data_IF_246263255951
#
_entry.id   IF_246263255951
#
_cell.length_a   1.000
_cell.length_b   1.000
_cell.length_c   1.000
_cell.angle_alpha   90.00
_cell.angle_beta   90.00
_cell.angle_gamma   90.00
#
_symmetry.space_group_name_H-M   'P 1'
#
loop_
_entity.id
_entity.type
_entity.pdbx_description
1 polymer ?
#
# COMPACT_ATOMS: atom_id res chain seq x y z
N UNK A 1 -18.52 1.42 -25.05
CA UNK A 1 -17.42 1.29 -24.50
C UNK A 1 -17.36 1.01 -22.81
N UNK A 2 -17.51 -0.58 -23.21
CA UNK A 2 -17.75 -1.59 -21.76
C UNK A 2 -17.43 -0.65 -20.93
N UNK A 3 -18.54 -0.22 -19.64
CA UNK A 3 -17.71 0.17 -18.69
C UNK A 3 -18.38 -1.32 -17.62
N UNK A 4 -18.02 -2.67 -17.84
CA UNK A 4 -17.95 -3.96 -17.44
C UNK A 4 -16.78 -3.59 -16.28
N UNK A 5 -16.97 -3.64 -14.59
CA UNK A 5 -15.97 -4.19 -14.53
C UNK A 5 -15.58 -5.32 -14.53
N UNK A 6 -14.07 -5.35 -14.16
CA UNK A 6 -12.95 -6.53 -14.41
C UNK A 6 -13.74 -7.73 -13.49
N UNK A 7 -14.15 -7.46 -12.30
CA UNK A 7 -14.56 -8.41 -10.87
C UNK A 7 -16.02 -8.22 -10.59
N UNK A 8 -16.31 -9.33 -10.52
CA UNK A 8 -18.09 -9.33 -10.35
C UNK A 8 -18.03 -9.45 -8.64
N UNK A 9 -16.55 -8.85 -7.51
CA UNK A 9 -16.72 -8.53 -6.57
C UNK A 9 -17.26 -7.04 -6.22
N UNK A 10 -18.22 -6.86 -6.15
CA UNK A 10 -18.36 -5.46 -5.65
C UNK A 10 -17.13 -4.67 -4.24
N UNK A 11 -16.59 -3.69 -4.57
CA UNK A 11 -15.58 -2.96 -3.68
C UNK A 11 -14.50 -3.75 -2.91
N UNK A 12 -13.28 -3.87 -4.15
CA UNK A 12 -12.60 -4.59 -3.51
C UNK A 12 -11.68 -3.77 -3.53
N UNK A 13 -11.22 -4.06 -2.03
CA UNK A 13 -10.10 -3.04 -1.29
C UNK A 13 -8.67 -4.02 -1.74
N UNK A 14 -7.77 -2.61 -2.04
CA UNK A 14 -6.44 -2.88 -2.19
C UNK A 14 -5.92 -1.84 -1.01
N UNK A 15 -4.44 -2.75 -0.32
CA UNK A 15 -3.19 -2.00 0.48
C UNK A 15 -2.46 -1.90 -0.44
N UNK A 16 -0.98 -0.60 -0.17
CA UNK A 16 0.37 -0.72 -0.84
C UNK A 16 1.42 -0.70 0.92
N UNK A 17 2.38 -1.28 0.96
CA UNK A 17 3.06 -1.50 1.43
C UNK A 17 4.66 -1.26 0.57
N UNK A 18 5.27 -0.82 1.28
CA UNK A 18 6.23 -0.39 0.49
C UNK A 18 7.85 0.29 1.93
N UNK A 19 9.48 -0.17 1.39
CA UNK A 19 9.92 0.35 2.29
C UNK A 19 11.00 0.57 1.39
N UNK A 20 11.66 1.89 2.05
CA UNK A 20 12.79 2.35 1.41
C UNK A 20 13.99 3.02 2.29
N UNK A 21 15.61 3.02 1.83
CA UNK A 21 16.46 3.33 2.88
C UNK A 21 16.71 4.99 3.13
N UNK A 22 16.34 5.61 2.15
CA UNK A 22 16.44 7.17 2.57
C UNK A 22 14.64 7.80 2.79
N UNK A 23 15.19 8.89 3.48
CA UNK A 23 14.38 9.98 3.76
C UNK A 23 13.75 11.02 2.87
N UNK A 24 13.77 11.34 2.19
CA UNK A 24 13.26 12.24 1.05
C UNK A 24 12.30 12.32 1.07
N UNK A 25 11.80 13.59 0.80
CA UNK A 25 9.91 14.25 1.36
C UNK A 25 9.23 13.06 0.07
N UNK A 26 10.08 13.04 -1.33
CA UNK A 26 8.57 12.73 -2.38
C UNK A 26 9.48 11.35 -2.70
N UNK A 27 10.43 10.52 -1.50
CA UNK A 27 10.25 8.99 -1.80
C UNK A 27 9.70 8.19 -2.48
N UNK A 28 8.54 8.64 -2.57
CA UNK A 28 7.31 7.62 -3.15
C UNK A 28 6.04 7.76 -3.40
N UNK A 29 5.89 9.33 -4.35
CA UNK A 29 5.25 9.78 -4.83
C UNK A 29 5.33 8.72 -6.42
N UNK A 30 6.48 8.51 -6.75
CA UNK A 30 6.45 8.01 -7.81
C UNK A 30 6.10 6.44 -7.92
N UNK A 31 6.46 5.73 -6.96
CA UNK A 31 5.28 4.08 -6.61
C UNK A 31 3.69 4.67 -6.25
N UNK A 32 3.30 5.29 -5.43
CA UNK A 32 1.73 5.92 -5.30
C UNK A 32 1.07 6.19 -6.13
N UNK A 33 1.40 6.65 -7.17
CA UNK A 33 0.87 6.96 -8.82
C UNK A 33 0.89 5.44 -9.10
N UNK A 34 1.85 5.22 -9.59
CA UNK A 34 1.72 3.60 -9.74
C UNK A 34 0.97 2.52 -9.61
N UNK A 35 1.01 2.75 -8.27
CA UNK A 35 0.04 1.17 -7.59
C UNK A 35 -1.11 2.11 -7.36
N UNK A 36 -1.67 3.40 -7.73
CA UNK A 36 -3.26 3.74 -8.05
C UNK A 36 -3.46 3.76 -9.12
N UNK A 37 -2.93 3.63 -10.40
CA UNK A 37 -3.05 3.24 -11.41
C UNK A 37 -2.92 1.88 -11.99
N UNK A 38 -2.58 1.19 -11.22
CA UNK A 38 -2.37 -0.51 -11.19
C UNK A 38 -4.10 -0.69 -10.63
N UNK A 39 -4.24 0.00 -9.33
CA UNK A 39 -5.94 -0.39 -8.48
C UNK A 39 -6.85 0.09 -9.68
N UNK A 40 -6.91 1.06 -10.11
CA UNK A 40 -7.71 1.73 -10.91
C UNK A 40 -7.97 0.40 -12.33
N UNK A 41 -6.63 0.17 -13.11
CA UNK A 41 -7.20 -0.62 -14.26
C UNK A 41 -7.43 -2.60 -13.98
N UNK A 42 -7.46 -2.55 -12.48
CA UNK A 42 -8.26 -3.74 -12.01
C UNK A 42 -9.65 -3.81 -10.96
N UNK A 43 -10.23 -2.35 -11.75
CA UNK A 43 -11.18 -1.98 -10.33
C UNK A 43 -11.34 -2.32 -8.86
N UNK A 44 -9.86 -2.06 -8.41
CA UNK A 44 -9.86 -1.83 -6.26
C UNK A 44 -9.58 -0.72 -6.36
N UNK A 45 -9.95 -0.65 -4.95
CA UNK A 45 -9.69 0.82 -4.45
C UNK A 45 -8.58 0.88 -3.43
N UNK A 46 -8.10 1.96 -4.07
CA UNK A 46 -6.32 2.24 -3.07
C UNK A 46 -7.22 2.42 -2.00
N UNK A 47 -7.21 1.48 -0.56
CA UNK A 47 -8.10 2.04 0.48
C UNK A 47 -6.95 2.36 1.53
N UNK A 48 -5.78 1.39 1.50
CA UNK A 48 -4.87 2.09 2.46
C UNK A 48 -3.06 1.79 1.96
N UNK A 49 -2.00 2.60 2.94
CA UNK A 49 -0.95 2.02 2.68
C UNK A 49 0.04 2.26 4.02
N UNK A 50 1.67 1.55 3.50
CA UNK A 50 2.13 1.70 4.65
C UNK A 50 3.60 2.04 3.80
N UNK A 51 4.24 2.95 4.47
CA UNK A 51 5.49 3.76 3.51
C UNK A 51 6.35 3.95 5.00
N UNK A 52 7.29 2.60 4.66
CA UNK A 52 8.36 2.72 5.41
C UNK A 52 9.24 3.31 5.40
N UNK A 53 10.45 4.20 6.35
CA UNK A 53 11.23 4.84 5.65
C UNK A 53 13.09 4.85 6.55
N UNK A 54 14.27 4.85 6.02
CA UNK A 54 15.16 4.43 6.98
C UNK A 54 15.78 2.86 7.49
N UNK A 55 14.77 2.15 5.99
CA UNK A 55 15.40 0.69 6.26
C UNK A 55 15.88 0.35 5.23
N UNK A 56 17.77 -0.11 5.13
CA UNK A 56 18.22 -0.32 3.86
C UNK A 56 18.82 -1.80 4.02
N UNK A 57 19.05 -2.48 5.10
CA UNK A 57 19.55 -3.50 5.60
C UNK A 57 18.00 -4.71 5.44
N UNK A 58 18.35 -6.06 4.97
CA UNK A 58 17.14 -6.98 5.06
C UNK A 58 17.11 -7.13 6.86
N UNK A 59 16.10 -7.09 6.90
CA UNK A 59 15.33 -7.63 8.23
C UNK A 59 15.68 -6.41 9.07
N UNK A 60 15.95 -4.95 8.94
CA UNK A 60 16.38 -3.66 10.02
C UNK A 60 15.10 -3.38 9.99
N UNK A 61 13.65 -3.44 9.41
CA UNK A 61 12.52 -3.12 9.59
C UNK A 61 12.23 -3.56 10.93
N UNK A 62 12.67 -4.90 11.21
CA UNK A 62 11.96 -5.21 12.72
C UNK A 62 12.50 -4.87 14.04
N UNK A 63 13.20 -3.76 13.64
CA UNK A 63 13.80 -2.73 14.94
C UNK A 63 13.13 -1.37 14.42
N UNK A 64 11.42 -1.49 13.66
CA UNK A 64 11.00 -0.33 13.61
C UNK A 64 9.34 -0.96 14.16
N UNK A 65 9.31 -1.14 15.89
CA UNK A 65 8.08 -1.55 16.53
C UNK A 65 6.55 -0.89 15.67
N UNK A 66 6.58 0.31 15.64
CA UNK A 66 5.82 1.27 14.56
C UNK A 66 5.65 1.02 13.24
N UNK A 67 6.33 0.81 12.97
CA UNK A 67 5.84 0.13 11.10
C UNK A 67 5.39 -1.14 11.38
N UNK A 68 5.54 -2.27 12.00
CA UNK A 68 5.29 -3.20 12.46
C UNK A 68 3.85 -3.20 13.01
N UNK A 69 3.82 -2.40 13.75
CA UNK A 69 2.30 -2.06 14.59
C UNK A 69 1.50 -1.70 13.41
N UNK A 70 1.75 -0.53 12.35
CA UNK A 70 1.08 0.09 11.54
C UNK A 70 0.45 -0.96 10.17
N UNK A 71 1.60 -1.99 9.85
CA UNK A 71 1.23 -2.84 9.03
C UNK A 71 0.55 -3.99 9.97
N UNK A 72 0.23 -4.26 10.81
CA UNK A 72 -0.60 -5.09 11.56
C UNK A 72 -2.35 -4.34 11.51
N UNK A 73 -2.28 -3.06 12.15
CA UNK A 73 -3.38 -2.02 11.64
C UNK A 73 -3.89 -1.45 10.51
N UNK A 74 -2.55 -1.90 9.29
CA UNK A 74 -3.61 -1.59 8.34
C UNK A 74 -3.87 -3.36 7.52
N UNK A 75 -3.25 -3.62 8.12
CA UNK A 75 -4.33 -5.31 7.42
C UNK A 75 -5.65 -5.59 8.27
N UNK A 76 -5.62 -4.87 9.55
CA UNK A 76 -7.16 -5.18 10.19
C UNK A 76 -7.91 -3.88 9.38
N UNK A 77 -7.77 -2.71 8.92
CA UNK A 77 -8.45 -1.73 8.45
C UNK A 77 -8.79 -2.14 6.90
N UNK A 78 -8.17 -3.09 6.67
CA UNK A 78 -8.52 -4.02 5.32
C UNK A 78 -9.26 -4.86 5.11
N UNK A 79 -9.78 -5.20 6.38
CA UNK A 79 -10.59 -6.62 6.87
C UNK A 79 -12.09 -6.26 7.41
N UNK A 80 -11.62 -5.32 8.23
CA UNK A 80 -12.49 -4.23 9.03
C UNK A 80 -13.25 -2.68 7.70
N UNK A 81 -14.49 -2.83 8.14
CA UNK A 81 -15.70 -2.25 7.13
C UNK A 81 -14.66 -1.20 6.32
#
# INVERSE_FOLDING_TARGET
ILKLPVSPIADRKGAFISVAATRGKKLFDGVRLTVRYFFDAIDVAYSDELLVRGADEKGEVRDQPEALKAAYDLGRRLVEE
#
